data_IF_011087622115
#
_entry.id   IF_011087622115
#
_cell.length_a   1.000
_cell.length_b   1.000
_cell.length_c   1.000
_cell.angle_alpha   90.00
_cell.angle_beta   90.00
_cell.angle_gamma   90.00
#
_symmetry.space_group_name_H-M   'P 1'
#
loop_
_entity.id
_entity.type
_entity.pdbx_description
1 polymer ?
#
# COMPACT_ATOMS: atom_id res chain seq x y z
N UNK A 1 3.81 12.42 -4.41
CA UNK A 1 2.99 12.02 -2.85
C UNK A 1 4.55 11.76 -2.25
N UNK A 2 4.31 11.77 -0.84
CA UNK A 2 5.28 11.58 -0.08
C UNK A 2 5.37 9.73 0.68
N UNK A 3 6.45 9.36 0.78
CA UNK A 3 6.65 7.90 0.64
C UNK A 3 6.23 7.56 1.89
N UNK A 4 5.17 6.80 2.22
CA UNK A 4 4.13 5.64 3.13
C UNK A 4 4.89 4.78 3.94
N UNK A 5 5.26 4.85 4.91
CA UNK A 5 5.89 3.43 5.55
C UNK A 5 4.95 2.67 6.06
N UNK A 6 5.66 1.24 6.45
CA UNK A 6 4.75 0.01 7.11
C UNK A 6 4.12 0.17 8.26
N UNK A 7 4.26 1.35 9.28
CA UNK A 7 4.38 1.90 10.34
C UNK A 7 2.91 2.22 10.34
N UNK A 8 2.87 3.54 8.79
CA UNK A 8 1.55 4.31 8.86
C UNK A 8 0.56 3.47 8.41
N UNK A 9 0.88 2.52 7.43
CA UNK A 9 0.03 1.58 6.90
C UNK A 9 -0.86 0.64 7.75
N UNK A 10 0.23 0.35 8.73
CA UNK A 10 -0.35 -0.77 9.56
C UNK A 10 -1.67 -0.46 10.11
N UNK A 11 -1.99 1.37 10.74
CA UNK A 11 -2.52 1.65 11.15
C UNK A 11 -4.54 1.43 10.31
N UNK A 12 -4.20 1.36 9.33
CA UNK A 12 -5.19 1.76 8.24
C UNK A 12 -6.01 0.78 8.02
N UNK A 13 -7.12 1.16 7.47
CA UNK A 13 -8.29 0.08 7.36
C UNK A 13 -7.79 -0.48 5.90
N UNK A 14 -8.34 -1.55 5.44
CA UNK A 14 -7.97 -2.17 4.05
C UNK A 14 -8.98 -1.22 3.13
N UNK A 15 -9.96 -0.54 3.24
CA UNK A 15 -10.44 0.36 2.55
C UNK A 15 -9.91 1.77 2.57
N UNK A 16 -9.21 2.26 3.70
CA UNK A 16 -8.19 3.64 3.39
C UNK A 16 -6.80 2.97 2.73
N UNK A 17 -6.60 1.77 2.61
CA UNK A 17 -5.08 1.34 1.78
C UNK A 17 -5.57 1.02 0.38
N UNK A 18 -6.77 0.75 -0.35
CA UNK A 18 -7.59 0.76 -0.99
C UNK A 18 -7.26 2.32 -1.97
N UNK A 19 -7.95 3.04 -1.07
CA UNK A 19 -7.71 4.27 -1.66
C UNK A 19 -6.38 5.15 -2.02
N UNK A 20 -5.41 4.59 -1.06
CA UNK A 20 -3.89 5.37 -1.27
C UNK A 20 -3.68 4.73 -2.10
N UNK A 21 -3.69 3.06 -2.28
CA UNK A 21 -3.60 2.62 -3.34
C UNK A 21 -3.04 3.12 -4.78
N UNK A 22 -5.52 3.80 -5.01
CA UNK A 22 -5.86 4.54 -6.22
C UNK A 22 -4.93 5.75 -6.34
N UNK A 23 -4.41 6.32 -5.31
CA UNK A 23 -3.75 7.80 -5.23
C UNK A 23 -2.77 7.54 -5.55
N UNK A 24 -1.90 6.37 -5.47
CA UNK A 24 -0.58 6.37 -5.41
C UNK A 24 -0.39 5.69 -6.92
N UNK A 25 -1.42 5.45 -8.01
CA UNK A 25 -1.43 5.00 -8.89
C UNK A 25 -2.16 6.25 -10.21
N UNK A 26 -2.34 7.21 -9.52
CA UNK A 26 -2.88 8.53 -10.05
C UNK A 26 -1.56 9.29 -9.77
N UNK A 27 -1.15 9.47 -8.88
CA UNK A 27 0.47 9.74 -8.94
C UNK A 27 1.98 9.26 -10.15
N UNK A 28 1.74 7.99 -9.82
CA UNK A 28 2.38 7.18 -10.88
C UNK A 28 2.19 7.52 -12.90
N UNK A 29 0.79 7.64 -12.92
CA UNK A 29 0.40 7.93 -14.22
C UNK A 29 0.65 9.21 -14.32
N UNK A 30 0.31 10.52 -13.54
CA UNK A 30 1.27 12.06 -13.91
C UNK A 30 2.22 12.32 -13.69
N UNK A 31 2.99 11.46 -12.77
CA UNK A 31 4.47 12.07 -12.53
C UNK A 31 5.08 11.88 -13.34
N UNK A 32 6.63 12.48 -13.39
CA UNK A 32 7.40 11.96 -14.48
C UNK A 32 8.44 10.97 -14.16
N UNK A 33 8.13 9.98 -14.70
CA UNK A 33 9.27 8.71 -14.84
C UNK A 33 10.40 8.93 -13.94
N UNK A 34 10.65 8.34 -13.39
CA UNK A 34 12.23 8.80 -12.42
C UNK A 34 11.87 10.43 -11.71
N UNK A 35 11.20 10.58 -11.76
CA UNK A 35 11.51 11.90 -10.79
C UNK A 35 11.36 11.55 -9.59
N UNK A 36 11.48 12.09 -8.24
CA UNK A 36 11.88 11.89 -6.93
C UNK A 36 9.94 11.70 -6.20
N UNK A 37 9.06 12.01 -7.42
CA UNK A 37 7.95 12.42 -6.69
C UNK A 37 7.29 10.86 -7.08
N UNK A 38 7.82 10.38 -8.78
CA UNK A 38 7.48 9.05 -9.13
C UNK A 38 8.17 8.08 -8.27
N UNK A 39 9.60 7.82 -7.75
CA UNK A 39 10.04 7.33 -7.11
C UNK A 39 9.12 7.06 -5.58
N UNK A 40 8.84 8.16 -4.68
CA UNK A 40 8.01 7.62 -3.91
C UNK A 40 6.64 7.70 -3.97
N UNK A 41 5.91 7.25 -5.33
CA UNK A 41 5.15 6.87 -5.51
C UNK A 41 4.99 5.60 -5.47
N UNK A 42 5.65 5.00 -6.21
CA UNK A 42 6.21 3.87 -6.57
C UNK A 42 6.41 3.12 -5.43
N UNK A 43 7.19 3.51 -4.31
CA UNK A 43 7.68 2.72 -3.02
C UNK A 43 7.03 3.14 -2.11
N UNK A 44 5.33 3.63 -1.84
CA UNK A 44 4.29 3.98 -0.96
C UNK A 44 3.72 2.59 -2.15
N UNK A 45 3.16 2.59 -3.10
CA UNK A 45 2.45 1.69 -3.84
C UNK A 45 2.74 0.23 -3.45
N UNK A 46 4.27 -0.24 -3.74
CA UNK A 46 4.52 -1.31 -2.65
C UNK A 46 4.22 -1.57 -1.47
N UNK A 47 4.55 -0.89 -1.05
CA UNK A 47 4.08 -0.63 0.89
C UNK A 47 2.53 -1.18 0.81
N UNK A 48 1.98 -0.18 0.18
CA UNK A 48 0.23 -0.25 0.11
C UNK A 48 0.32 -1.68 0.00
N UNK A 49 0.35 -1.93 -1.27
CA UNK A 49 0.29 -3.65 -2.09
C UNK A 49 0.56 -4.91 -0.71
N UNK A 50 1.68 -4.78 -0.11
CA UNK A 50 2.25 -5.51 0.87
C UNK A 50 1.39 -5.64 1.72
N UNK A 51 0.55 -4.22 2.32
CA UNK A 51 0.23 -4.10 3.53
C UNK A 51 -1.54 -4.69 3.33
N UNK A 52 -1.81 -4.52 1.84
CA UNK A 52 -2.99 -5.04 1.48
C UNK A 52 -3.01 -6.48 1.82
N UNK A 53 -2.11 -6.89 1.05
CA UNK A 53 -1.91 -8.54 0.87
C UNK A 53 -1.83 -9.14 2.61
N UNK A 54 -1.43 -8.87 3.56
CA UNK A 54 -1.35 -8.86 4.57
C UNK A 54 -3.05 -9.29 5.34
N UNK A 55 -3.71 -8.06 4.88
CA UNK A 55 -4.78 -8.01 5.50
C UNK A 55 -5.65 -9.18 4.49
N UNK A 56 -5.33 -9.44 3.61
CA UNK A 56 -5.78 -10.70 2.43
C UNK A 56 -5.72 -11.93 3.31
N UNK A 57 -4.83 -12.15 3.27
CA UNK A 57 -3.99 -13.33 3.78
C UNK A 57 -3.80 -13.79 5.33
N UNK A 58 -4.44 -12.65 5.87
CA UNK A 58 -4.52 -12.87 7.73
C UNK A 58 -4.56 -13.96 7.78
N UNK A 59 -3.40 -15.01 8.64
CA UNK A 59 -3.90 -16.36 8.40
C UNK A 59 -4.78 -16.12 9.59
N UNK A 60 -5.84 -17.07 9.48
CA UNK A 60 -6.91 -16.97 10.63
C UNK A 60 -6.02 -18.30 11.46
N UNK A 61 -6.62 -18.10 12.42
CA UNK A 61 -5.70 -18.89 13.27
C UNK A 61 -6.83 -20.52 12.76
N UNK A 62 -6.36 -20.70 12.49
CA UNK A 62 -7.18 -21.33 11.87
C UNK A 62 -7.63 -22.19 12.58
N UNK A 63 -7.63 -22.54 12.91
CA UNK A 63 -7.47 -23.39 13.16
C UNK A 63 -7.52 -23.62 13.13
N UNK A 64 -8.27 -24.44 13.83
CA UNK A 64 -7.70 -25.18 13.49
C UNK A 64 -8.15 -25.23 13.80
N UNK A 65 -7.72 -25.71 13.20
CA UNK A 65 -8.42 -25.72 13.37
C UNK A 65 -8.14 -26.16 13.37
N UNK A 66 -8.62 -26.01 13.33
CA UNK A 66 -8.75 -26.39 13.22
C UNK A 66 -8.92 -26.61 12.56
#
# INVERSE_FOLDING_TARGET
MRLLTHTELAHLSKFDLEDLLALALLEISSAKQGSPEWNSAMASLVNIRQELAAHKTTPRPRGPGF
#
